data_IF_947073439315
#
_entry.id   IF_947073439315
#
_cell.length_a   1.000
_cell.length_b   1.000
_cell.length_c   1.000
_cell.angle_alpha   90.00
_cell.angle_beta   90.00
_cell.angle_gamma   90.00
#
_symmetry.space_group_name_H-M   'P 1'
#
loop_
_entity.id
_entity.type
_entity.pdbx_description
1 polymer ?
#
# COMPACT_ATOMS: atom_id res chain seq x y z
N UNK A 1 -7.77 -25.09 39.86
CA UNK A 1 -7.69 -24.16 40.48
C UNK A 1 -6.36 -23.45 40.81
N UNK A 2 -5.01 -23.97 40.37
CA UNK A 2 -3.57 -23.51 40.37
C UNK A 2 -3.12 -22.28 39.65
N UNK A 3 -4.31 -21.85 38.08
CA UNK A 3 -3.88 -20.79 37.22
C UNK A 3 -3.41 -19.45 38.09
N UNK A 4 -4.41 -19.24 38.51
CA UNK A 4 -5.10 -18.25 38.99
C UNK A 4 -3.91 -17.24 40.09
N UNK A 5 -3.54 -18.01 41.04
CA UNK A 5 -2.28 -17.77 42.15
C UNK A 5 -1.19 -18.34 41.62
N UNK A 6 -1.49 -18.16 40.82
CA UNK A 6 0.35 -17.98 40.04
C UNK A 6 0.55 -16.95 39.17
N UNK A 7 -0.75 -16.45 38.52
CA UNK A 7 -0.57 -15.09 37.88
C UNK A 7 -0.52 -13.91 39.13
N UNK A 8 -1.33 -14.18 40.48
CA UNK A 8 -1.55 -13.12 41.33
C UNK A 8 -0.29 -12.70 41.58
N UNK A 9 0.69 -14.16 42.13
CA UNK A 9 2.30 -14.08 42.66
C UNK A 9 3.12 -13.31 41.89
N UNK A 10 2.87 -14.02 40.77
CA UNK A 10 4.02 -12.83 39.02
C UNK A 10 3.85 -11.33 39.37
N UNK A 11 2.38 -11.19 39.31
CA UNK A 11 1.82 -9.74 39.32
C UNK A 11 2.67 -8.79 40.84
N UNK A 12 2.67 -9.87 41.58
CA UNK A 12 2.87 -9.22 43.35
C UNK A 12 4.60 -8.81 43.07
N UNK A 13 4.97 -9.88 42.57
CA UNK A 13 6.75 -9.50 42.45
C UNK A 13 6.76 -8.77 41.61
N UNK A 14 6.36 -8.37 40.23
CA UNK A 14 6.76 -7.36 39.72
C UNK A 14 6.22 -5.91 39.89
N UNK A 15 5.04 -6.02 40.54
CA UNK A 15 4.99 -4.84 41.51
C UNK A 15 5.79 -4.21 42.53
N UNK A 16 6.46 -5.52 43.28
CA UNK A 16 7.49 -5.10 44.47
C UNK A 16 8.48 -4.44 43.92
N UNK A 17 8.99 -5.04 42.51
CA UNK A 17 10.35 -4.22 42.11
C UNK A 17 9.89 -2.98 41.18
N UNK A 18 8.76 -2.84 41.32
CA UNK A 18 8.55 -1.18 41.04
C UNK A 18 8.35 -0.58 41.89
N UNK A 19 7.85 -1.33 43.09
CA UNK A 19 7.88 -0.40 44.36
C UNK A 19 9.44 0.08 45.11
N UNK A 20 10.05 -0.96 45.24
CA UNK A 20 11.83 -0.65 44.51
C UNK A 20 12.42 0.02 43.99
N UNK A 21 12.14 0.82 43.04
CA UNK A 21 12.30 1.85 41.88
C UNK A 21 12.79 1.62 40.81
N UNK A 22 12.79 -0.35 40.26
CA UNK A 22 13.49 -0.49 39.83
C UNK A 22 11.94 -0.61 38.92
N UNK A 23 11.57 0.48 37.76
CA UNK A 23 10.10 0.51 37.28
C UNK A 23 10.87 -0.13 35.62
N UNK A 24 12.03 -0.33 35.00
CA UNK A 24 12.30 -0.51 33.94
C UNK A 24 11.97 -2.20 33.65
N UNK A 25 12.43 -2.93 35.14
CA UNK A 25 12.53 -4.36 34.89
C UNK A 25 10.84 -4.71 35.26
N UNK A 26 10.22 -4.09 35.75
CA UNK A 26 8.90 -4.11 36.50
C UNK A 26 8.17 -4.23 35.03
N UNK A 27 8.06 -3.15 34.19
CA UNK A 27 7.46 -2.73 32.62
C UNK A 27 8.14 -4.18 31.54
N UNK A 28 9.18 -4.11 32.01
CA UNK A 28 9.72 -5.32 31.04
C UNK A 28 9.12 -6.40 31.16
N UNK A 29 9.29 -7.11 32.53
CA UNK A 29 7.97 -8.29 32.86
C UNK A 29 6.37 -8.08 32.64
N UNK A 30 5.99 -7.30 32.77
CA UNK A 30 4.77 -7.24 33.12
C UNK A 30 4.52 -7.09 31.38
N UNK A 31 5.05 -6.79 30.69
CA UNK A 31 4.71 -6.08 29.05
C UNK A 31 4.92 -7.23 28.25
N UNK A 32 6.17 -8.40 28.77
CA UNK A 32 6.67 -9.64 27.93
C UNK A 32 5.36 -11.02 28.60
N UNK A 33 4.55 -11.04 29.87
CA UNK A 33 3.88 -11.55 30.00
C UNK A 33 2.19 -11.32 29.18
N UNK A 34 2.01 -9.83 29.20
CA UNK A 34 0.86 -9.75 28.65
C UNK A 34 0.91 -9.37 26.98
N UNK A 35 2.26 -9.60 26.57
CA UNK A 35 2.13 -10.42 25.43
C UNK A 35 1.85 -11.74 24.92
N UNK A 36 3.15 -12.57 25.78
CA UNK A 36 2.97 -14.09 25.76
C UNK A 36 0.97 -14.72 26.40
N UNK A 37 0.71 -13.67 27.30
CA UNK A 37 -0.95 -14.20 27.30
C UNK A 37 -1.43 -12.43 27.63
N UNK A 38 -2.12 -12.67 26.37
CA UNK A 38 -3.10 -11.54 25.90
C UNK A 38 -4.20 -11.84 26.63
N UNK A 39 -4.74 -12.58 27.00
CA UNK A 39 -6.06 -13.20 27.54
C UNK A 39 -6.45 -12.99 28.72
N UNK A 40 -4.90 -12.86 30.06
CA UNK A 40 -4.95 -12.65 31.24
C UNK A 40 -5.26 -11.07 31.80
N UNK A 41 -5.94 -10.43 31.67
CA UNK A 41 -6.03 -8.84 32.49
C UNK A 41 -5.06 -8.73 33.08
N UNK A 42 -4.97 -9.37 34.06
CA UNK A 42 -4.10 -8.70 35.39
C UNK A 42 -2.69 -8.29 35.10
N UNK A 43 -2.07 -8.91 34.07
CA UNK A 43 -1.03 -8.12 33.80
C UNK A 43 -1.41 -6.25 33.04
N UNK A 44 -2.33 -6.15 32.69
CA UNK A 44 -2.32 -5.44 31.64
C UNK A 44 -2.68 -3.93 32.83
N UNK A 45 -3.90 -4.99 33.61
CA UNK A 45 -4.46 -3.57 34.74
C UNK A 45 -2.89 -3.83 35.47
N UNK A 46 -1.93 -4.41 35.94
CA UNK A 46 -0.83 -3.95 36.77
C UNK A 46 -0.02 -3.02 36.11
N UNK A 47 0.21 -2.76 34.49
CA UNK A 47 1.04 -2.27 33.26
C UNK A 47 0.08 -0.59 33.81
N UNK A 48 -1.32 -0.60 33.48
CA UNK A 48 -2.20 0.88 34.21
C UNK A 48 -1.70 1.20 35.15
N UNK A 49 -1.82 0.56 35.99
CA UNK A 49 -1.61 1.21 37.58
C UNK A 49 0.07 2.10 37.68
N UNK A 50 0.88 1.23 37.38
CA UNK A 50 2.54 1.60 37.32
C UNK A 50 2.26 3.03 36.65
N UNK A 51 1.95 2.53 35.08
CA UNK A 51 2.03 4.09 34.27
C UNK A 51 1.08 5.33 34.67
N UNK A 52 -0.06 4.73 35.00
CA UNK A 52 -0.58 5.60 35.68
C UNK A 52 0.22 6.46 37.33
N UNK A 53 0.63 5.83 38.08
CA UNK A 53 1.58 6.39 38.99
C UNK A 53 2.68 6.68 38.65
N UNK A 54 3.26 6.92 37.65
CA UNK A 54 5.03 7.12 37.00
C UNK A 54 4.34 7.84 36.04
N UNK A 55 2.97 8.23 35.59
CA UNK A 55 2.32 9.71 35.25
C UNK A 55 2.66 9.75 33.81
N UNK A 56 2.48 8.47 33.25
CA UNK A 56 2.76 8.21 31.49
C UNK A 56 1.14 7.88 31.03
N UNK A 57 -0.07 8.45 31.06
CA UNK A 57 -1.20 8.36 30.50
C UNK A 57 -1.54 7.95 29.47
N UNK A 58 -0.44 7.95 28.63
CA UNK A 58 -0.15 7.55 26.86
C UNK A 58 -0.49 5.88 27.16
N UNK A 59 0.58 5.36 28.23
CA UNK A 59 1.03 3.99 28.45
C UNK A 59 -0.04 3.51 28.84
N UNK A 60 -0.60 4.18 30.08
CA UNK A 60 -1.84 3.36 30.71
C UNK A 60 -3.37 2.91 29.74
N UNK A 61 -3.67 4.19 29.10
CA UNK A 61 -4.44 4.25 28.00
C UNK A 61 -4.43 2.86 26.49
N UNK A 62 -2.73 2.84 26.34
CA UNK A 62 -2.47 1.79 25.65
C UNK A 62 -3.07 0.44 26.39
N UNK A 63 -2.24 0.36 27.78
CA UNK A 63 -2.25 -0.89 28.25
C UNK A 63 -4.01 -1.83 28.94
N UNK A 64 -4.85 -0.25 28.92
CA UNK A 64 -5.90 -0.92 29.43
C UNK A 64 -6.74 -0.14 28.54
N UNK A 65 -6.39 -0.39 26.93
CA UNK A 65 -7.41 -0.22 25.41
C UNK A 65 -8.30 -1.53 25.43
N UNK A 66 -7.77 -2.42 26.43
CA UNK A 66 -8.93 -3.85 26.54
C UNK A 66 -9.71 -3.39 27.43
N UNK A 67 -9.63 -2.86 28.17
CA UNK A 67 -11.01 -2.46 29.21
C UNK A 67 -11.34 -1.02 29.02
N UNK A 68 -11.76 -0.46 27.83
CA UNK A 68 -11.98 1.32 27.85
C UNK A 68 -13.16 1.84 29.09
N UNK A 69 -13.56 0.83 29.42
CA UNK A 69 -14.60 2.03 30.77
C UNK A 69 -14.00 1.73 32.23
N UNK A 70 -12.23 1.18 32.03
CA UNK A 70 -11.48 1.72 33.33
C UNK A 70 -10.51 3.09 32.86
N UNK A 71 -10.97 3.44 31.84
CA UNK A 71 -9.78 4.58 31.32
C UNK A 71 -10.82 5.35 31.60
N UNK A 72 -9.81 6.77 32.12
CA UNK A 72 -10.05 8.14 32.59
C UNK A 72 -10.65 9.04 31.31
N UNK A 73 -10.97 9.90 31.70
CA UNK A 73 -11.28 10.68 30.18
C UNK A 73 -9.83 11.26 29.55
N UNK A 74 -8.48 11.48 29.99
CA UNK A 74 -7.42 12.08 29.28
C UNK A 74 -6.94 10.78 28.75
N UNK A 75 -7.08 9.85 29.59
CA UNK A 75 -6.61 8.15 28.99
C UNK A 75 -7.56 7.62 27.45
N UNK A 76 -8.88 8.37 27.34
CA UNK A 76 -9.44 7.70 26.51
C UNK A 76 -9.19 8.77 25.46
N UNK A 77 -9.10 10.18 25.49
CA UNK A 77 -8.59 11.35 24.53
C UNK A 77 -7.32 10.33 23.67
N UNK A 78 -6.44 9.87 24.71
CA UNK A 78 -5.58 9.82 24.23
C UNK A 78 -5.24 8.15 23.37
N UNK A 79 -6.31 7.45 23.62
CA UNK A 79 -6.48 6.37 23.24
C UNK A 79 -6.47 6.72 21.82
N UNK A 80 -7.96 7.58 21.55
CA UNK A 80 -8.58 7.91 20.52
C UNK A 80 -7.81 8.35 19.56
N UNK A 81 -6.50 9.43 19.68
CA UNK A 81 -5.69 10.06 18.60
C UNK A 81 -4.97 9.46 18.45
N UNK A 82 -4.37 8.05 19.52
CA UNK A 82 -3.99 6.80 19.13
C UNK A 82 -4.50 6.17 17.86
N UNK A 83 -5.52 5.58 18.41
CA UNK A 83 -6.67 4.92 16.84
C UNK A 83 -6.64 5.38 15.94
N UNK A 84 -6.77 6.93 16.34
CA UNK A 84 -6.99 7.94 14.43
C UNK A 84 -5.44 8.03 13.70
N UNK A 85 -4.72 7.41 14.38
CA UNK A 85 -3.40 7.63 13.79
C UNK A 85 -2.78 6.73 12.97
N UNK A 86 -3.79 4.99 13.30
CA UNK A 86 -3.41 3.74 12.80
C UNK A 86 -3.75 4.28 11.72
N UNK A 87 -3.05 3.34 10.44
CA UNK A 87 -3.79 3.15 9.39
C UNK A 87 -4.49 2.23 8.87
N UNK A 88 -4.49 1.21 9.89
CA UNK A 88 -5.06 -0.05 9.91
C UNK A 88 -5.61 -0.52 11.26
N UNK A 89 -6.13 -1.37 11.09
CA UNK A 89 -7.08 -2.40 12.30
C UNK A 89 -5.87 -3.46 12.96
N UNK A 90 -4.88 -3.98 11.99
CA UNK A 90 -3.71 -4.72 12.26
C UNK A 90 -3.08 -3.92 12.89
N UNK A 91 -2.69 -3.09 12.57
CA UNK A 91 -1.54 -2.06 12.91
C UNK A 91 -1.69 -1.48 14.48
N UNK A 92 -2.88 -1.07 14.83
CA UNK A 92 -3.74 -0.76 16.00
C UNK A 92 -3.71 -2.12 17.31
N UNK A 93 -4.40 -2.96 16.61
CA UNK A 93 -3.66 -4.22 17.42
C UNK A 93 -2.68 -4.91 18.09
N UNK A 94 -1.50 -4.44 16.80
CA UNK A 94 -0.12 -5.10 17.30
C UNK A 94 0.66 -3.76 17.96
N UNK A 95 -0.03 -2.08 18.08
CA UNK A 95 0.63 -1.29 18.72
C UNK A 95 -0.23 -1.52 20.17
N UNK A 96 -1.33 -1.74 20.23
CA UNK A 96 -2.18 -2.33 21.36
C UNK A 96 -2.08 -3.90 22.17
N UNK A 97 -1.03 -4.20 21.39
CA UNK A 97 -1.06 -5.76 22.16
C UNK A 97 -1.99 -6.44 22.08
N UNK A 98 -2.85 -6.28 21.46
CA UNK A 98 -4.61 -7.11 21.50
C UNK A 98 -4.24 -8.00 20.13
N UNK A 99 -5.40 -9.43 20.72
CA UNK A 99 -5.49 -10.05 19.65
C UNK A 99 -6.75 -9.87 18.76
N UNK A 100 -7.68 -8.74 19.18
CA UNK A 100 -9.10 -8.58 18.58
C UNK A 100 -8.83 -7.77 19.51
N UNK A 101 -9.64 -6.38 18.65
CA UNK A 101 -10.22 -4.61 18.85
C UNK A 101 -11.90 -4.66 19.55
N UNK A 102 -11.44 -3.99 20.51
CA UNK A 102 -12.63 -3.88 20.81
C UNK A 102 -13.73 -2.74 19.97
N UNK A 103 -14.76 -3.17 20.04
CA UNK A 103 -15.70 -2.25 18.62
C UNK A 103 -15.48 -0.63 18.44
N UNK A 104 -15.44 -0.26 19.92
CA UNK A 104 -15.58 0.81 20.02
C UNK A 104 -14.02 1.97 19.19
N UNK A 105 -13.25 1.14 19.08
CA UNK A 105 -11.79 1.59 18.90
C UNK A 105 -11.97 0.96 16.99
N UNK A 106 -12.28 -0.14 16.94
CA UNK A 106 -12.31 -0.42 15.23
C UNK A 106 -13.33 0.87 14.65
N UNK A 107 -14.33 1.35 15.00
CA UNK A 107 -15.22 2.63 14.68
C UNK A 107 -14.18 3.92 14.66
N UNK A 108 -13.35 3.76 15.59
CA UNK A 108 -12.49 5.20 15.31
C UNK A 108 -11.45 4.79 14.38
N UNK A 109 -11.55 3.60 13.00
CA UNK A 109 -10.47 2.99 12.34
C UNK A 109 -10.90 4.18 11.28
N UNK A 110 -9.98 4.74 10.24
CA UNK A 110 -10.18 5.40 8.96
C UNK A 110 -11.21 4.19 8.29
N UNK A 111 -11.98 4.59 7.03
CA UNK A 111 -12.84 3.69 6.27
C UNK A 111 -12.01 2.89 5.95
N UNK A 112 -12.36 1.66 5.62
CA UNK A 112 -11.92 0.49 4.64
C UNK A 112 -10.98 0.71 3.89
N UNK A 113 -11.94 2.02 2.51
CA UNK A 113 -11.35 2.15 1.38
C UNK A 113 -10.09 3.17 1.85
N UNK A 114 -9.77 3.97 2.46
CA UNK A 114 -9.28 4.81 3.27
C UNK A 114 -7.91 3.44 3.29
N UNK A 115 -8.09 3.01 4.08
CA UNK A 115 -6.62 1.56 4.44
C UNK A 115 -6.39 1.01 3.59
N UNK A 116 -7.14 0.90 2.22
CA UNK A 116 -6.86 0.08 0.96
C UNK A 116 -6.41 1.14 0.27
N UNK A 117 -6.22 2.16 0.32
CA UNK A 117 -5.54 3.65 -0.27
C UNK A 117 -3.94 3.31 0.06
N UNK A 118 -4.21 3.10 1.60
CA UNK A 118 -2.54 3.95 1.87
C UNK A 118 -1.56 2.08 1.86
N UNK A 119 -2.64 0.88 1.45
CA UNK A 119 -1.67 -0.38 1.34
C UNK A 119 -1.59 -0.15 0.37
N UNK A 120 -2.02 0.23 -0.64
CA UNK A 120 -1.85 -0.20 -2.60
C UNK A 120 -1.37 1.22 -3.13
N UNK A 121 -0.66 1.93 -1.68
CA UNK A 121 -0.26 3.56 -2.46
C UNK A 121 1.27 3.12 -2.89
N UNK A 122 1.83 1.93 -1.92
CA UNK A 122 3.78 1.80 -2.60
C UNK A 122 3.44 0.91 -3.53
N UNK A 123 2.74 -0.14 -4.37
CA UNK A 123 2.80 -0.62 -5.52
C UNK A 123 2.29 -0.04 -6.10
N UNK A 124 1.38 0.99 -6.49
CA UNK A 124 1.44 1.95 -7.26
C UNK A 124 2.18 2.90 -7.71
N UNK A 125 3.34 3.31 -6.89
CA UNK A 125 4.44 4.12 -6.82
C UNK A 125 5.45 3.54 -7.26
N UNK A 126 5.61 2.15 -7.41
CA UNK A 126 6.44 0.94 -7.63
C UNK A 126 6.09 0.68 -9.58
N UNK A 127 4.99 0.69 -9.97
CA UNK A 127 3.97 0.94 -11.08
C UNK A 127 4.60 1.84 -12.01
N UNK A 128 4.20 3.04 -11.54
CA UNK A 128 4.59 4.23 -11.89
C UNK A 128 5.92 4.54 -12.28
N UNK A 129 6.89 4.30 -11.36
CA UNK A 129 8.32 4.56 -11.26
C UNK A 129 9.34 2.96 -12.27
N UNK A 130 8.37 1.86 -12.53
CA UNK A 130 8.62 0.97 -13.38
C UNK A 130 8.15 1.51 -14.69
N UNK A 131 7.03 2.20 -15.26
CA UNK A 131 6.70 2.72 -16.12
C UNK A 131 7.68 3.98 -17.17
N UNK A 132 7.85 4.89 -15.62
CA UNK A 132 8.90 6.02 -15.76
C UNK A 132 10.44 5.33 -16.58
N UNK A 133 10.90 3.94 -15.62
CA UNK A 133 12.26 3.52 -15.99
C UNK A 133 12.19 2.71 -17.30
N UNK A 134 10.54 2.35 -17.69
CA UNK A 134 10.84 1.86 -18.71
C UNK A 134 10.68 2.21 -20.47
N UNK A 135 10.23 3.47 -19.60
CA UNK A 135 9.87 4.24 -20.90
C UNK A 135 10.97 4.93 -21.30
N UNK A 136 11.82 5.74 -20.09
CA UNK A 136 12.93 6.18 -20.92
C UNK A 136 14.40 5.59 -21.10
N UNK A 137 14.30 4.43 -20.52
CA UNK A 137 15.80 3.25 -21.32
C UNK A 137 15.40 2.78 -22.09
N UNK A 138 14.16 2.16 -22.32
CA UNK A 138 13.57 1.06 -23.29
C UNK A 138 13.44 1.69 -24.51
N UNK A 139 12.07 2.45 -24.43
CA UNK A 139 11.02 2.81 -25.53
C UNK A 139 11.79 3.85 -25.85
N UNK A 140 12.10 4.93 -24.83
CA UNK A 140 12.07 6.31 -25.69
C UNK A 140 13.58 6.37 -26.85
N UNK A 141 14.83 5.62 -26.42
CA UNK A 141 16.09 5.55 -26.95
C UNK A 141 15.62 4.88 -28.23
N UNK A 142 14.91 3.41 -28.42
CA UNK A 142 14.57 3.00 -28.91
C UNK A 142 13.74 3.24 -30.35
N UNK A 143 12.46 4.24 -30.13
CA UNK A 143 11.77 5.22 -31.07
C UNK A 143 12.52 5.95 -31.31
N UNK A 144 13.63 6.87 -30.95
CA UNK A 144 14.23 7.67 -31.30
C UNK A 144 15.47 7.49 -32.48
N UNK A 145 15.50 6.11 -32.00
CA UNK A 145 16.86 5.60 -33.40
C UNK A 145 15.58 5.17 -34.65
N UNK A 146 15.07 4.46 -34.40
CA UNK A 146 13.69 4.32 -35.31
C UNK A 146 13.25 5.23 -35.91
N UNK A 147 12.93 6.80 -35.64
CA UNK A 147 12.51 7.95 -35.86
C UNK A 147 14.00 8.38 -37.02
N UNK A 148 15.17 7.95 -36.30
CA UNK A 148 15.95 9.01 -37.00
C UNK A 148 16.52 7.71 -38.64
N UNK A 149 16.72 6.61 -38.06
CA UNK A 149 17.03 5.54 -38.87
C UNK A 149 15.94 6.00 -40.50
N UNK A 150 14.91 6.03 -39.65
CA UNK A 150 13.63 5.94 -41.23
C UNK A 150 14.09 7.12 -41.50
N UNK A 151 14.05 8.50 -41.13
CA UNK A 151 13.84 9.66 -41.89
C UNK A 151 15.11 9.83 -42.75
N UNK A 152 16.56 9.16 -42.34
CA UNK A 152 18.25 9.22 -43.46
C UNK A 152 17.90 8.11 -44.22
N UNK A 153 17.23 7.26 -44.25
CA UNK A 153 16.72 6.24 -45.21
C UNK A 153 15.77 6.68 -46.06
N UNK A 154 14.76 7.91 -45.62
CA UNK A 154 14.07 8.12 -46.68
C UNK A 154 14.32 9.31 -47.55
N UNK A 155 15.37 9.81 -46.79
CA UNK A 155 16.30 10.63 -47.41
C UNK A 155 17.62 10.75 -48.58
N UNK A 156 17.59 9.26 -47.68
CA UNK A 156 19.01 8.48 -49.43
C UNK A 156 18.08 7.81 -50.34
N UNK A 157 16.53 7.62 -50.44
CA UNK A 157 16.25 7.17 -51.69
C UNK A 157 16.04 5.68 -51.21
N UNK A 158 16.08 5.02 -50.06
CA UNK A 158 16.05 3.61 -50.07
C UNK A 158 14.61 3.35 -49.98
N UNK A 159 14.13 2.41 -50.73
CA UNK A 159 12.60 1.38 -50.99
C UNK A 159 12.79 0.81 -49.46
N UNK A 160 13.91 0.55 -48.47
CA UNK A 160 13.26 -0.39 -47.34
C UNK A 160 13.17 1.08 -45.99
N UNK A 161 12.86 2.27 -46.61
CA UNK A 161 12.55 3.35 -45.46
C UNK A 161 11.41 2.98 -45.01
N UNK A 162 10.46 2.39 -46.17
CA UNK A 162 9.04 1.96 -45.51
C UNK A 162 8.73 0.42 -44.81
N UNK A 163 9.51 0.02 -44.72
CA UNK A 163 9.73 -1.29 -43.90
C UNK A 163 10.10 -0.88 -42.39
N UNK A 164 11.23 -0.21 -42.53
CA UNK A 164 11.42 0.32 -41.39
C UNK A 164 10.82 1.01 -40.34
N UNK A 165 9.86 2.19 -40.75
CA UNK A 165 9.03 2.95 -40.32
C UNK A 165 7.62 2.10 -40.01
N UNK A 166 7.61 0.82 -40.69
CA UNK A 166 5.87 0.20 -40.41
C UNK A 166 6.84 -0.63 -38.61
N UNK A 167 7.99 -1.23 -38.77
CA UNK A 167 8.80 -1.89 -37.28
C UNK A 167 8.84 -1.02 -36.39
N UNK A 168 9.09 0.36 -36.75
CA UNK A 168 9.30 1.76 -35.49
C UNK A 168 7.63 2.13 -35.02
N UNK A 169 6.70 1.65 -36.00
CA UNK A 169 5.68 2.12 -35.09
C UNK A 169 5.10 1.24 -34.79
N UNK A 170 5.32 -0.17 -35.05
CA UNK A 170 5.01 -1.67 -34.28
C UNK A 170 5.25 -0.90 -32.97
N UNK A 171 6.46 -0.87 -33.07
CA UNK A 171 7.77 -0.99 -31.69
C UNK A 171 6.89 0.38 -30.45
N UNK A 172 6.61 1.25 -31.20
CA UNK A 172 6.29 2.37 -30.42
C UNK A 172 4.21 2.13 -29.76
N UNK A 173 3.78 1.25 -30.87
CA UNK A 173 2.67 0.93 -30.64
C UNK A 173 3.09 0.03 -29.55
N UNK A 174 3.76 -1.18 -29.25
CA UNK A 174 4.05 -1.99 -28.13
C UNK A 174 4.46 -1.43 -26.95
N UNK A 175 5.33 0.00 -27.23
CA UNK A 175 5.78 0.45 -26.27
C UNK A 175 4.18 1.09 -25.51
N UNK A 176 3.46 1.98 -26.31
CA UNK A 176 2.15 2.77 -25.68
C UNK A 176 1.91 1.95 -24.72
N UNK A 177 1.67 0.55 -25.29
CA UNK A 177 0.48 -0.72 -24.98
C UNK A 177 1.04 -0.76 -23.19
N UNK A 178 2.24 -1.17 -23.52
CA UNK A 178 2.82 -1.57 -22.24
C UNK A 178 2.99 -1.11 -20.94
N UNK A 179 3.54 0.58 -21.59
CA UNK A 179 3.58 1.78 -20.60
C UNK A 179 2.48 2.20 -19.90
N UNK A 180 1.11 2.57 -20.66
CA UNK A 180 -0.22 2.29 -20.64
C UNK A 180 -1.06 1.58 -19.55
N UNK A 181 -0.68 0.02 -19.74
CA UNK A 181 -1.18 -0.80 -19.18
C UNK A 181 -0.47 -0.64 -17.71
N UNK A 182 0.39 -0.33 -17.30
CA UNK A 182 1.58 -0.10 -15.97
C UNK A 182 0.29 1.21 -15.35
N UNK A 183 0.39 2.04 -16.50
CA UNK A 183 0.09 3.10 -15.39
C UNK A 183 -1.70 3.13 -15.21
N UNK A 184 -2.00 2.20 -16.17
CA UNK A 184 -3.76 1.75 -15.60
C UNK A 184 -3.54 1.18 -14.29
N UNK A 185 -3.11 0.03 -14.15
CA UNK A 185 -2.66 -0.55 -12.75
C UNK A 185 -2.65 0.08 -12.12
N UNK A 186 -1.57 1.21 -12.36
CA UNK A 186 -1.28 2.34 -10.77
C UNK A 186 -2.58 3.24 -10.61
N UNK A 187 -3.48 3.75 -11.70
CA UNK A 187 -4.46 4.35 -11.82
C UNK A 187 -5.63 3.75 -10.99
N UNK A 188 -5.74 2.73 -11.24
CA UNK A 188 -6.75 1.85 -10.94
C UNK A 188 -6.49 1.46 -9.04
N UNK A 189 -5.55 1.03 -9.02
CA UNK A 189 -4.69 0.96 -7.26
C UNK A 189 -4.96 2.25 -6.78
N UNK A 190 -4.71 3.73 -7.30
CA UNK A 190 -5.15 4.72 -6.81
C UNK A 190 -6.68 5.22 -6.52
N UNK A 191 -7.29 4.50 -7.33
CA UNK A 191 -8.92 4.87 -6.95
C UNK A 191 -9.33 5.77 -7.84
N UNK A 192 -8.32 6.52 -8.98
CA UNK A 192 -8.56 7.57 -10.18
C UNK A 192 -9.11 7.09 -11.70
N UNK A 193 -10.41 6.55 -11.04
CA UNK A 193 -11.31 6.22 -12.28
C UNK A 193 -11.28 6.77 -13.61
N UNK A 194 -11.32 8.37 -13.50
CA UNK A 194 -11.00 9.16 -15.04
C UNK A 194 -9.55 8.50 -15.98
N UNK A 195 -8.70 8.74 -15.00
CA UNK A 195 -7.34 8.57 -15.34
C UNK A 195 -6.90 6.83 -16.10
N UNK A 196 -7.79 5.82 -14.90
CA UNK A 196 -7.89 4.69 -15.57
C UNK A 196 -8.68 4.40 -16.84
N UNK A 197 -10.08 4.89 -17.21
CA UNK A 197 -10.93 4.80 -18.11
C UNK A 197 -9.65 5.74 -19.62
N UNK A 198 -9.37 6.70 -19.35
CA UNK A 198 -8.50 7.16 -20.50
C UNK A 198 -6.85 6.52 -21.12
N UNK A 199 -6.48 6.07 -19.78
CA UNK A 199 -5.24 5.26 -20.02
C UNK A 199 -5.98 3.44 -21.00
N UNK A 200 -7.30 2.88 -20.48
CA UNK A 200 -7.72 1.92 -20.79
C UNK A 200 -7.74 1.49 -22.62
N UNK A 201 -8.80 3.23 -22.78
CA UNK A 201 -8.84 3.58 -24.05
C UNK A 201 -7.73 3.89 -24.90
N UNK A 202 -6.79 3.99 -24.64
CA UNK A 202 -5.40 4.27 -25.38
C UNK A 202 -4.84 2.81 -25.47
N UNK A 203 -4.97 1.79 -24.46
CA UNK A 203 -4.09 0.68 -24.54
C UNK A 203 -4.93 0.02 -25.43
N UNK A 204 -6.56 -0.37 -25.44
CA UNK A 204 -6.90 -0.54 -26.24
C UNK A 204 -7.21 -0.53 -27.82
N UNK A 205 -6.48 1.15 -27.64
CA UNK A 205 -6.59 1.39 -29.71
C UNK A 205 -5.22 1.31 -29.69
N UNK A 206 -4.45 1.30 -29.15
CA UNK A 206 -2.80 0.60 -29.74
C UNK A 206 -2.64 -1.00 -29.70
N UNK A 207 -3.58 -1.52 -29.11
CA UNK A 207 -3.57 -2.81 -29.37
C UNK A 207 -4.22 -3.55 -30.76
N UNK A 208 -5.63 -2.36 -30.73
CA UNK A 208 -6.41 -2.54 -32.28
C UNK A 208 -5.57 -2.34 -33.38
N UNK A 209 -4.80 -1.09 -33.04
CA UNK A 209 -4.08 -0.50 -34.50
C UNK A 209 -2.85 -1.30 -34.67
N UNK A 210 -2.17 -2.59 -33.52
CA UNK A 210 -1.37 -3.43 -33.83
C UNK A 210 -1.41 -4.49 -34.26
N UNK A 211 -3.04 -5.07 -33.77
CA UNK A 211 -3.82 -6.59 -34.33
C UNK A 211 -4.09 -6.30 -36.20
N UNK A 212 -4.35 -4.95 -36.22
CA UNK A 212 -4.73 -4.33 -37.42
C UNK A 212 -3.22 -4.36 -38.38
N UNK A 213 -2.39 -4.34 -38.12
CA UNK A 213 -0.94 -3.91 -39.12
C UNK A 213 -0.70 -5.36 -39.79
N UNK A 214 -0.53 -5.06 -41.15
CA UNK A 214 -0.45 -6.65 -41.74
C UNK A 214 0.95 -6.58 -42.06
N UNK A 215 1.92 -6.84 -41.23
CA UNK A 215 3.46 -6.87 -41.25
C UNK A 215 3.73 -7.55 -42.43
N UNK A 216 2.75 -7.69 -43.99
CA UNK A 216 3.46 -9.10 -45.10
C UNK A 216 3.07 -7.88 -45.92
N UNK A 217 2.01 -6.61 -45.56
CA UNK A 217 1.51 -6.00 -46.99
C UNK A 217 2.59 -4.89 -47.16
N UNK A 218 2.56 -4.51 -48.30
CA UNK A 218 3.49 -3.34 -49.02
C UNK A 218 2.71 -1.71 -48.28
N UNK A 219 1.14 -2.19 -48.06
CA UNK A 219 0.38 -0.99 -47.21
C UNK A 219 -0.20 -0.89 -45.96
N UNK A 220 0.24 -1.77 -44.97
CA UNK A 220 -0.27 -2.10 -43.64
C UNK A 220 -1.16 -1.55 -42.89
N UNK A 221 -1.84 -0.86 -43.41
CA UNK A 221 -3.36 0.15 -42.94
C UNK A 221 -4.45 0.04 -43.84
N UNK A 222 -4.07 -0.24 -45.46
CA UNK A 222 -5.05 -0.17 -46.23
C UNK A 222 -6.17 -0.81 -46.35
N UNK A 223 -6.14 -2.26 -45.20
CA UNK A 223 -6.92 -3.79 -45.58
C UNK A 223 -7.91 -2.87 -44.83
N UNK A 224 -7.51 -1.67 -43.68
CA UNK A 224 -8.90 -1.19 -42.69
C UNK A 224 -9.85 -0.36 -43.25
N UNK A 225 -10.56 -1.18 -44.45
CA UNK A 225 -11.80 -0.77 -45.26
C UNK A 225 -12.99 -0.13 -43.86
N UNK A 226 -12.81 0.48 -42.77
CA UNK A 226 -13.86 1.11 -41.78
C UNK A 226 -15.31 0.72 -42.68
N UNK A 227 -15.88 0.11 -41.76
CA UNK A 227 -17.49 -0.60 -42.80
C UNK A 227 -18.54 0.80 -42.92
N UNK A 228 -17.66 1.74 -42.63
CA UNK A 228 -18.74 3.40 -42.44
C UNK A 228 -17.92 4.50 -43.37
N UNK A 229 -16.84 4.21 -44.24
CA UNK A 229 -16.75 4.94 -45.14
C UNK A 229 -17.33 4.66 -46.78
N UNK A 230 -17.94 5.81 -46.80
CA UNK A 230 -19.14 5.86 -47.79
C UNK A 230 -18.46 5.78 -49.21
#
# INVERSE_FOLDING_TARGET
>A
MTGRTGVDARVARALAVFATGDRRAAWESLTTMARQDPSEPAWRRALVQTYRVAGHPDQAARWGAAEPALLDDRERRLLRRAAARARSAAELRSYLALPVLPPELDALLPPRAEQRRHRLGPLADGFEKGALVVSSLLAGPAIAIGIVVTLVRAFLGDPSAHDVAQVTAAGVLVSVAGVGALLLVASVLRARWVRAALLLVAVVAAVVLLAAADPTSSAPFDGAALPWAP
#
